data_IF_178764233752
#
_entry.id   IF_178764233752
#
_cell.length_a   1.000
_cell.length_b   1.000
_cell.length_c   1.000
_cell.angle_alpha   90.00
_cell.angle_beta   90.00
_cell.angle_gamma   90.00
#
_symmetry.space_group_name_H-M   'P 1'
#
loop_
_entity.id
_entity.type
_entity.pdbx_description
1 polymer ?
#
# COMPACT_ATOMS: atom_id res chain seq x y z
N UNK A 1 -8.96 -21.91 3.34
CA UNK A 1 -9.72 -20.30 2.38
C UNK A 1 -10.44 -19.47 3.50
N UNK A 2 -10.53 -19.91 4.37
CA UNK A 2 -10.74 -18.86 6.04
C UNK A 2 -10.16 -18.28 6.22
N UNK A 3 -8.31 -18.87 6.37
CA UNK A 3 -7.44 -18.52 6.90
C UNK A 3 -7.20 -17.53 5.71
N UNK A 4 -6.90 -17.37 4.45
CA UNK A 4 -6.36 -16.80 2.94
C UNK A 4 -7.32 -15.17 3.70
N UNK A 5 -8.66 -15.76 3.46
CA UNK A 5 -9.99 -14.53 3.78
C UNK A 5 -9.36 -13.58 5.03
N UNK A 6 -9.32 -14.26 6.26
CA UNK A 6 -8.89 -13.55 7.43
C UNK A 6 -7.65 -12.90 7.14
N UNK A 7 -6.33 -13.25 6.25
CA UNK A 7 -5.22 -12.63 6.29
C UNK A 7 -5.80 -11.19 5.09
N UNK A 8 -6.15 -11.53 4.30
CA UNK A 8 -6.45 -10.63 3.22
C UNK A 8 -7.53 -9.33 3.56
N UNK A 9 -8.21 -9.20 4.61
CA UNK A 9 -8.89 -8.48 5.67
C UNK A 9 -7.99 -7.83 6.90
N UNK A 10 -7.00 -8.58 6.87
CA UNK A 10 -6.13 -8.14 7.73
C UNK A 10 -5.21 -6.89 7.12
N UNK A 11 -4.45 -7.10 5.89
CA UNK A 11 -3.55 -6.53 5.20
C UNK A 11 -4.66 -5.17 4.79
N UNK A 12 -5.90 -5.80 4.77
CA UNK A 12 -7.03 -3.87 3.97
C UNK A 12 -6.44 -3.08 5.50
N UNK A 13 -6.97 -3.70 6.53
CA UNK A 13 -6.95 -2.84 7.90
C UNK A 13 -6.07 -2.19 7.98
N UNK A 14 -4.70 -3.20 8.06
CA UNK A 14 -3.23 -2.82 7.91
C UNK A 14 -3.23 -1.55 6.82
N UNK A 15 -2.87 -1.38 5.69
CA UNK A 15 -3.57 -0.76 4.97
C UNK A 15 -3.64 0.53 5.19
N UNK A 16 -5.14 0.21 5.59
CA UNK A 16 -6.12 1.36 5.74
C UNK A 16 -5.09 2.39 7.09
N UNK A 17 -4.49 1.83 7.96
CA UNK A 17 -3.78 2.32 8.89
C UNK A 17 -2.59 3.28 8.02
N UNK A 18 -2.20 2.57 7.35
CA UNK A 18 -1.09 2.77 7.13
C UNK A 18 -1.35 4.24 5.87
N UNK A 19 -2.07 4.17 5.24
CA UNK A 19 -2.50 5.45 4.47
C UNK A 19 -3.05 6.55 5.37
N UNK A 20 -3.14 6.54 6.64
CA UNK A 20 -3.40 7.54 7.68
C UNK A 20 -1.98 7.67 8.22
N UNK A 21 -1.23 6.69 8.23
CA UNK A 21 0.44 7.38 8.82
C UNK A 21 1.12 8.44 6.98
N UNK A 22 0.38 7.94 6.00
CA UNK A 22 0.90 8.39 4.67
C UNK A 22 0.65 10.24 4.93
N UNK A 23 -0.65 10.20 4.95
CA UNK A 23 -1.70 11.63 5.44
C UNK A 23 -0.74 12.19 6.56
N UNK A 24 -0.23 11.96 7.28
CA UNK A 24 0.39 12.66 8.08
C UNK A 24 1.89 12.90 8.86
N UNK A 25 2.18 12.22 7.38
CA UNK A 25 3.42 12.18 7.18
C UNK A 25 3.65 13.16 5.86
N UNK A 26 2.92 13.21 5.41
CA UNK A 26 2.58 14.32 4.21
C UNK A 26 2.29 15.86 5.13
N UNK A 27 1.55 15.67 6.13
CA UNK A 27 1.02 16.97 6.68
C UNK A 27 1.70 17.23 7.44
N UNK A 28 2.71 16.77 8.25
CA UNK A 28 3.78 16.87 9.26
C UNK A 28 5.41 17.45 8.29
N UNK A 29 4.81 17.38 6.55
CA UNK A 29 6.04 17.45 5.92
C UNK A 29 7.29 16.27 6.74
N UNK A 30 7.24 15.16 7.64
CA UNK A 30 8.43 14.77 7.84
C UNK A 30 8.77 13.40 6.76
N UNK A 31 9.73 12.99 6.19
CA UNK A 31 10.28 11.79 5.74
C UNK A 31 10.79 10.90 6.28
N UNK A 32 10.91 11.31 7.68
CA UNK A 32 10.88 9.91 8.46
C UNK A 32 9.58 8.63 8.46
N UNK A 33 8.50 9.78 8.68
CA UNK A 33 7.01 8.80 8.65
C UNK A 33 6.97 8.35 6.89
N UNK A 34 6.81 8.72 6.12
CA UNK A 34 7.33 8.21 5.01
C UNK A 34 7.95 6.39 4.80
N UNK A 35 9.16 6.92 5.60
CA UNK A 35 9.91 5.45 4.99
C UNK A 35 8.69 4.56 5.70
N UNK A 36 8.69 4.54 7.38
CA UNK A 36 8.05 2.82 7.59
C UNK A 36 6.75 2.66 6.79
N UNK A 37 5.75 3.95 6.17
CA UNK A 37 5.09 3.86 4.81
C UNK A 37 5.24 2.93 3.93
N UNK A 38 5.86 3.25 3.15
CA UNK A 38 6.84 2.30 1.71
C UNK A 38 6.87 1.14 2.43
N UNK A 39 7.62 0.67 3.43
CA UNK A 39 8.07 -0.22 3.78
C UNK A 39 7.21 -1.56 4.22
N UNK A 40 6.02 -0.97 4.62
CA UNK A 40 4.75 -0.94 5.42
C UNK A 40 4.04 -1.62 3.94
N UNK A 41 3.41 -1.11 3.10
CA UNK A 41 3.36 -1.22 1.42
C UNK A 41 3.62 -2.37 0.85
N UNK A 42 5.33 -2.51 0.75
CA UNK A 42 5.47 -3.20 0.19
C UNK A 42 5.57 -4.58 1.20
N UNK A 43 5.41 -4.70 2.24
CA UNK A 43 5.26 -5.97 3.15
C UNK A 43 4.17 -6.64 2.84
N UNK A 44 2.77 -5.80 2.99
CA UNK A 44 1.87 -6.04 2.85
C UNK A 44 1.18 -6.87 1.38
N UNK A 45 1.93 -6.00 0.58
CA UNK A 45 1.38 -6.37 -0.56
C UNK A 45 2.11 -8.22 -0.99
N UNK A 46 3.44 -7.85 -0.42
CA UNK A 46 3.47 -9.63 -1.11
C UNK A 46 2.93 -10.31 0.04
N UNK A 47 2.41 -10.03 1.49
CA UNK A 47 2.08 -11.06 2.00
C UNK A 47 0.57 -11.18 1.19
N UNK A 48 -0.17 -9.95 0.69
CA UNK A 48 -1.87 -10.61 0.02
C UNK A 48 -1.57 -11.24 -1.04
N UNK A 49 -0.16 -10.81 -2.26
CA UNK A 49 0.14 -11.94 -3.07
C UNK A 49 0.28 -13.42 -2.79
N UNK A 50 0.73 -13.73 -2.01
CA UNK A 50 1.30 -15.21 -1.86
C UNK A 50 -0.06 -15.90 -0.92
N UNK A 51 -1.26 -14.95 0.01
CA UNK A 51 -2.25 -15.27 0.24
C UNK A 51 -3.29 -15.52 -0.94
N UNK A 52 -3.16 -14.55 -1.94
CA UNK A 52 -4.33 -14.70 -3.13
C UNK A 52 -3.74 -16.06 -4.41
N UNK A 53 -2.38 -16.25 -4.39
CA UNK A 53 -1.55 -17.55 -4.55
C UNK A 53 -2.22 -18.31 -4.21
N UNK A 54 -2.07 -19.11 -2.57
CA UNK A 54 -2.41 -19.57 -1.92
C UNK A 54 -3.85 -20.18 -2.25
N UNK A 55 -4.53 -18.96 -1.48
CA UNK A 55 -6.47 -18.94 -2.06
C UNK A 55 -6.74 -20.02 -3.56
N UNK A 56 -6.29 -19.31 -4.22
CA UNK A 56 -6.22 -19.70 -5.72
C UNK A 56 -5.78 -21.37 -6.10
N UNK A 57 -4.47 -21.94 -5.26
CA UNK A 57 -3.98 -22.73 -5.39
C UNK A 57 -5.27 -24.03 -4.85
N UNK A 58 -5.80 -23.52 -3.42
CA UNK A 58 -6.84 -24.30 -2.72
C UNK A 58 -8.07 -24.82 -3.17
N UNK A 59 -8.42 -23.38 -3.78
CA UNK A 59 -9.69 -23.07 -5.06
C UNK A 59 -9.55 -24.55 -5.94
N UNK A 60 -8.61 -24.44 -6.53
CA UNK A 60 -8.40 -25.45 -7.56
C UNK A 60 -8.92 -27.17 -6.92
N UNK A 61 -7.66 -27.68 -6.12
CA UNK A 61 -7.23 -28.57 -5.70
C UNK A 61 -9.01 -28.97 -5.26
N UNK A 62 -9.82 -27.93 -4.57
CA UNK A 62 -11.22 -28.66 -3.63
C UNK A 62 -12.17 -28.35 -4.63
N UNK A 63 -12.30 -27.84 -5.90
CA UNK A 63 -13.53 -27.21 -6.65
C UNK A 63 -13.17 -27.59 -8.32
N UNK A 64 -11.91 -28.02 -8.53
CA UNK A 64 -11.60 -28.23 -10.01
C UNK A 64 -11.73 -27.38 -11.22
N UNK A 65 -12.36 -26.20 -10.66
CA UNK A 65 -12.86 -25.45 -11.43
C UNK A 65 -12.36 -23.82 -11.29
N UNK A 66 -11.53 -23.37 -12.00
CA UNK A 66 -11.51 -21.83 -11.53
C UNK A 66 -12.80 -20.82 -12.10
N UNK A 67 -13.73 -20.50 -11.10
CA UNK A 67 -14.47 -20.10 -10.94
C UNK A 67 -14.34 -18.59 -11.32
N UNK A 68 -15.34 -17.70 -11.90
CA UNK A 68 -14.71 -15.82 -12.20
C UNK A 68 -14.72 -15.30 -11.21
N UNK A 69 -15.21 -15.79 -9.62
CA UNK A 69 -14.30 -15.36 -8.53
C UNK A 69 -12.90 -14.85 -8.63
N UNK A 70 -12.22 -16.06 -8.55
CA UNK A 70 -10.50 -16.03 -9.10
C UNK A 70 -10.12 -14.70 -10.04
N UNK A 71 -10.81 -14.95 -11.06
CA UNK A 71 -10.43 -14.02 -12.22
C UNK A 71 -10.38 -12.53 -11.53
N UNK A 72 -12.13 -12.38 -11.27
CA UNK A 72 -11.82 -10.86 -10.42
C UNK A 72 -10.74 -10.72 -9.11
N UNK A 73 -11.08 -11.29 -8.40
CA UNK A 73 -10.01 -11.68 -7.55
C UNK A 73 -8.34 -10.56 -7.47
N UNK A 74 -7.75 -11.71 -8.41
CA UNK A 74 -6.48 -11.46 -9.36
C UNK A 74 -6.50 -10.68 -9.94
N UNK A 75 -7.18 -9.65 -10.91
CA UNK A 75 -7.85 -8.72 -11.26
C UNK A 75 -7.51 -7.69 -10.48
N UNK A 76 -8.42 -7.58 -9.54
CA UNK A 76 -8.69 -6.42 -8.34
C UNK A 76 -7.17 -6.42 -7.40
N UNK A 77 -6.40 -7.20 -7.46
CA UNK A 77 -4.87 -7.29 -6.77
C UNK A 77 -4.65 -6.49 -8.09
N UNK A 78 -4.19 -6.87 -8.99
CA UNK A 78 -3.21 -6.31 -10.23
C UNK A 78 -3.04 -4.66 -10.25
N UNK A 79 -5.09 -4.33 -9.96
CA UNK A 79 -5.08 -3.38 -9.98
C UNK A 79 -4.80 -2.12 -8.97
N UNK A 80 -4.54 -3.03 -7.41
CA UNK A 80 -4.18 -2.29 -6.91
C UNK A 80 -2.59 -2.30 -6.49
N UNK A 81 -1.88 -3.43 -7.42
CA UNK A 81 -0.81 -3.19 -7.54
C UNK A 81 0.09 -1.64 -8.45
N UNK A 82 -0.76 -1.21 -9.15
CA UNK A 82 -0.53 -0.19 -10.67
C UNK A 82 -0.95 1.06 -9.00
N UNK A 83 -2.08 0.81 -8.75
CA UNK A 83 -2.11 1.96 -7.51
C UNK A 83 -0.97 2.20 -6.92
N UNK A 84 -0.85 1.43 -6.15
CA UNK A 84 0.55 1.28 -4.98
C UNK A 84 1.61 2.03 -5.69
N UNK A 85 2.12 1.72 -6.80
CA UNK A 85 3.29 1.69 -7.71
C UNK A 85 3.47 3.17 -8.14
N UNK A 86 2.07 4.08 -8.27
CA UNK A 86 1.74 5.86 -8.46
C UNK A 86 1.53 6.22 -7.49
N UNK A 87 1.19 5.65 -6.12
CA UNK A 87 1.33 6.60 -5.20
C UNK A 87 2.75 6.51 -4.53
N UNK A 88 3.59 5.29 -4.59
CA UNK A 88 4.91 5.72 -4.44
C UNK A 88 5.79 6.54 -5.32
N UNK A 89 5.50 6.49 -6.34
CA UNK A 89 6.23 7.45 -7.14
C UNK A 89 5.57 9.06 -6.78
N UNK A 90 4.17 9.31 -6.15
CA UNK A 90 3.62 10.63 -5.76
C UNK A 90 4.97 10.76 -4.37
N UNK A 91 5.28 9.80 -4.08
CA UNK A 91 5.86 9.81 -2.13
C UNK A 91 7.10 10.56 -3.06
N UNK A 92 7.86 9.81 -3.38
CA UNK A 92 9.86 10.12 -4.05
C UNK A 92 9.51 11.31 -4.66
N UNK A 93 8.35 11.68 -5.83
CA UNK A 93 8.20 13.24 -5.69
C UNK A 93 8.04 14.55 -4.75
N UNK A 94 7.15 13.99 -4.13
CA UNK A 94 7.13 14.85 -2.32
C UNK A 94 8.45 15.10 -1.70
N UNK A 95 8.95 13.89 -1.77
CA UNK A 95 10.75 13.85 -1.31
C UNK A 95 11.56 14.50 -2.07
N UNK A 96 11.27 14.26 -3.67
CA UNK A 96 12.83 15.37 -4.13
C UNK A 96 11.99 16.83 -3.85
N UNK A 97 10.63 17.28 -4.21
CA UNK A 97 10.29 18.20 -3.89
C UNK A 97 10.81 19.26 -2.87
N UNK A 98 10.58 18.28 -1.60
CA UNK A 98 11.30 19.06 -0.03
C UNK A 98 12.64 19.00 0.01
N UNK A 99 13.23 18.51 -0.87
CA UNK A 99 14.71 18.14 -0.65
C UNK A 99 15.34 19.58 -1.95
N UNK A 100 14.64 19.59 -2.64
CA UNK A 100 14.66 20.88 -3.67
C UNK A 100 14.44 22.30 -2.52
N UNK A 101 13.94 21.73 -1.54
CA UNK A 101 13.68 23.56 -0.30
C UNK A 101 12.23 23.50 -0.82
N UNK A 102 11.16 23.17 -1.82
CA UNK A 102 10.11 23.68 -1.54
C UNK A 102 9.19 23.21 -0.38
N UNK A 103 9.27 23.93 0.34
CA UNK A 103 8.61 23.50 1.87
C UNK A 103 7.17 24.29 1.38
N UNK A 104 6.48 23.72 1.58
CA UNK A 104 4.96 24.24 1.64
C UNK A 104 4.22 25.09 2.78
N UNK A 105 5.21 24.96 3.53
CA UNK A 105 4.94 25.53 4.64
C UNK A 105 5.22 27.23 4.75
N UNK A 106 4.94 28.61 5.16
CA UNK A 106 5.71 30.06 5.07
C UNK A 106 6.93 29.88 5.32
N UNK A 107 7.47 30.90 4.50
CA UNK A 107 8.70 30.78 5.19
C UNK A 107 8.61 31.30 6.98
N UNK A 108 9.42 30.26 7.92
CA UNK A 108 9.49 30.63 9.21
C UNK A 108 10.10 31.64 9.56
N UNK A 109 9.49 33.07 9.79
CA UNK A 109 10.36 34.31 10.15
C UNK A 109 11.33 33.98 10.87
N UNK A 110 12.63 33.74 10.67
CA UNK A 110 13.82 34.08 11.47
C UNK A 110 13.60 35.81 12.20
N UNK A 111 12.73 35.38 13.19
CA UNK A 111 12.98 36.81 14.08
C UNK A 111 13.88 36.47 14.94
N UNK A 112 14.85 37.15 14.00
CA UNK A 112 16.27 37.49 14.80
C UNK A 112 16.02 38.86 15.38
#
# INVERSE_FOLDING_TARGET
VQVAYATILCTHLALMMLSGLLILGVYQERCSLLTPWVMGIITFMALEGVCCVYSNVLRDHINKRFDGVCKAEMCFFVLRILFNILAIYGVLRLYRNLRDGWSYRDPETIQL
#
